data_IF_234163837641
#
_entry.id   IF_234163837641
#
_cell.length_a   1.000
_cell.length_b   1.000
_cell.length_c   1.000
_cell.angle_alpha   90.00
_cell.angle_beta   90.00
_cell.angle_gamma   90.00
#
_symmetry.space_group_name_H-M   'P 1'
#
loop_
_entity.id
_entity.type
_entity.pdbx_description
1 polymer ?
#
# COMPACT_ATOMS: atom_id res chain seq x y z
N UNK A 1 39.87 51.84 4.97
CA UNK A 1 38.52 51.19 5.40
C UNK A 1 38.10 50.23 4.60
N UNK A 2 38.73 49.46 4.02
CA UNK A 2 38.22 48.59 2.96
C UNK A 2 38.09 46.82 3.14
N UNK A 3 38.64 46.31 4.22
CA UNK A 3 38.50 44.93 4.39
C UNK A 3 37.29 44.53 5.56
N UNK A 4 36.56 45.26 5.46
CA UNK A 4 35.35 44.49 6.50
C UNK A 4 33.90 44.04 5.88
N UNK A 5 33.96 44.57 5.07
CA UNK A 5 32.61 44.37 3.62
C UNK A 5 32.95 42.66 3.09
N UNK A 6 34.03 42.28 2.97
CA UNK A 6 33.54 41.09 2.61
C UNK A 6 33.29 39.75 3.48
N UNK A 7 33.46 40.03 4.54
CA UNK A 7 33.26 39.10 5.59
C UNK A 7 31.47 38.79 5.53
N UNK A 8 30.64 39.91 5.68
CA UNK A 8 29.30 40.18 5.91
C UNK A 8 28.71 39.08 4.64
N UNK A 9 29.44 38.78 3.49
CA UNK A 9 28.83 38.29 2.01
C UNK A 9 28.51 36.54 2.77
N UNK A 10 29.82 36.23 2.95
CA UNK A 10 30.60 35.06 3.38
C UNK A 10 29.03 33.93 4.01
N UNK A 11 28.99 34.91 4.83
CA UNK A 11 28.27 34.09 5.65
C UNK A 11 26.50 34.02 6.03
N UNK A 12 26.40 34.91 5.31
CA UNK A 12 24.69 35.33 4.77
C UNK A 12 24.29 33.92 3.74
N UNK A 13 25.49 33.41 2.67
CA UNK A 13 25.56 32.32 1.86
C UNK A 13 25.30 31.04 2.26
N UNK A 14 26.15 30.88 3.46
CA UNK A 14 25.42 29.81 4.13
C UNK A 14 24.78 29.20 5.07
N UNK A 15 23.80 30.54 5.31
CA UNK A 15 22.22 29.86 6.24
C UNK A 15 21.20 29.82 5.05
N UNK A 16 20.88 30.38 4.17
CA UNK A 16 20.57 30.53 2.75
C UNK A 16 19.98 28.13 3.40
N UNK A 17 21.37 28.26 2.81
CA UNK A 17 21.58 26.23 2.60
C UNK A 17 20.86 25.45 3.26
N UNK A 18 20.92 26.17 4.89
CA UNK A 18 20.31 24.92 5.74
C UNK A 18 18.98 24.92 6.33
N UNK A 19 18.21 26.34 5.91
CA UNK A 19 16.54 26.78 5.90
C UNK A 19 16.02 26.04 4.77
N UNK A 20 16.53 25.86 3.83
CA UNK A 20 15.75 25.19 2.73
C UNK A 20 15.21 23.53 3.05
N UNK A 21 14.18 23.55 3.72
CA UNK A 21 13.53 22.76 4.42
C UNK A 21 14.01 21.39 3.82
N UNK A 22 14.10 20.73 5.03
CA UNK A 22 14.01 18.96 5.23
C UNK A 22 12.25 19.16 4.67
N UNK A 23 12.20 18.81 3.58
CA UNK A 23 10.95 18.09 3.19
C UNK A 23 11.20 16.92 3.52
N UNK A 24 11.11 16.48 4.36
CA UNK A 24 10.78 14.94 4.41
C UNK A 24 10.02 14.21 3.24
N UNK A 25 10.41 13.62 2.63
CA UNK A 25 9.90 12.91 1.54
C UNK A 25 8.75 12.53 1.95
N UNK A 26 7.56 13.05 0.94
CA UNK A 26 6.39 12.50 1.19
C UNK A 26 5.99 11.62 0.50
N UNK A 27 6.11 10.59 1.30
CA UNK A 27 5.63 9.19 1.08
C UNK A 27 4.44 8.77 0.76
N UNK A 28 3.97 9.11 -0.52
CA UNK A 28 3.09 8.90 -0.99
C UNK A 28 2.62 7.69 -0.59
N UNK A 29 1.24 7.69 -0.40
CA UNK A 29 0.73 6.32 0.54
C UNK A 29 -0.33 6.00 -0.55
N UNK A 30 -0.95 4.84 -0.65
CA UNK A 30 -1.93 4.22 -1.41
C UNK A 30 -2.42 2.77 -1.21
N UNK A 31 -3.70 2.95 -0.37
CA UNK A 31 -4.21 1.89 -0.91
C UNK A 31 -4.48 1.17 -1.71
N UNK A 32 -3.97 -0.29 -1.57
CA UNK A 32 -3.84 -1.29 -2.94
C UNK A 32 -4.75 -2.03 -2.16
N UNK A 33 -5.52 -3.04 -2.76
CA UNK A 33 -6.55 -4.24 -2.66
C UNK A 33 -6.61 -5.01 -3.91
N UNK A 34 -6.50 -6.57 -3.26
CA UNK A 34 -5.75 -7.41 -4.27
C UNK A 34 -7.15 -8.73 -3.90
N UNK A 35 -8.36 -8.92 -4.69
CA UNK A 35 -8.97 -10.20 -4.60
C UNK A 35 -9.02 -11.29 -5.39
N UNK A 36 -8.93 -12.58 -4.82
CA UNK A 36 -8.67 -13.78 -5.53
C UNK A 36 -9.44 -15.08 -5.31
N UNK A 37 -9.86 -15.72 -5.96
CA UNK A 37 -10.17 -17.51 -5.47
C UNK A 37 -9.51 -18.44 -5.65
N UNK A 38 -9.98 -19.68 -4.85
CA UNK A 38 -9.12 -20.83 -5.41
C UNK A 38 -10.22 -22.18 -4.36
N UNK A 39 -9.59 -23.06 -4.50
CA UNK A 39 -10.63 -24.18 -4.23
C UNK A 39 -10.13 -24.71 -2.58
N UNK A 40 -9.12 -23.91 -1.66
CA UNK A 40 -9.20 -23.66 -0.62
C UNK A 40 -8.86 -22.45 -0.02
N UNK A 41 -8.98 -22.30 0.72
CA UNK A 41 -9.13 -20.96 1.97
C UNK A 41 -7.50 -20.19 1.42
N UNK A 42 -6.65 -21.10 1.58
CA UNK A 42 -4.82 -20.81 1.96
C UNK A 42 -4.71 -20.71 0.05
N UNK A 43 -4.70 -21.27 -0.34
CA UNK A 43 -4.62 -21.05 -1.93
C UNK A 43 -5.18 -19.68 -2.23
N UNK A 44 -6.68 -19.46 -1.61
CA UNK A 44 -7.23 -18.10 -2.32
C UNK A 44 -6.35 -16.78 -1.19
N UNK A 45 -6.13 -16.84 -0.57
CA UNK A 45 -5.33 -15.95 0.20
C UNK A 45 -3.90 -16.29 -0.29
N UNK A 46 -3.52 -17.04 -0.41
CA UNK A 46 -1.83 -16.76 -1.28
C UNK A 46 -1.85 -16.12 -2.60
N UNK A 47 -3.10 -16.29 -3.36
CA UNK A 47 -3.26 -16.18 -4.81
C UNK A 47 -3.66 -14.22 -4.22
N UNK A 48 -4.19 -13.75 -3.80
CA UNK A 48 -4.60 -12.40 -3.12
C UNK A 48 -3.53 -11.75 -2.67
N UNK A 49 -2.57 -12.69 -2.24
CA UNK A 49 -1.29 -11.87 -1.63
C UNK A 49 -0.52 -11.39 -2.72
N UNK A 50 -0.20 -12.44 -3.48
CA UNK A 50 0.63 -12.06 -4.93
C UNK A 50 0.14 -11.43 -5.36
N UNK A 51 -1.36 -11.14 -5.61
CA UNK A 51 -1.66 -9.95 -6.57
C UNK A 51 -1.11 -8.87 -5.68
N UNK A 52 -1.62 -8.94 -4.53
CA UNK A 52 -1.37 -7.07 -3.77
C UNK A 52 -0.13 -6.77 -4.05
N UNK A 53 1.02 -7.76 -4.11
CA UNK A 53 2.73 -7.57 -4.30
C UNK A 53 2.72 -7.31 -5.25
N UNK A 54 2.13 -7.30 -6.65
CA UNK A 54 1.98 -7.66 -8.38
C UNK A 54 1.67 -5.52 -7.96
N UNK A 55 -0.01 -5.63 -7.87
CA UNK A 55 -0.23 -4.23 -7.62
C UNK A 55 0.38 -3.16 -6.86
N UNK A 56 1.63 -3.35 -5.78
CA UNK A 56 2.31 -2.52 -5.62
C UNK A 56 3.32 -2.47 -6.37
N UNK A 57 3.87 -2.82 -6.79
CA UNK A 57 4.98 -2.98 -8.08
C UNK A 57 4.59 -1.61 -9.48
N UNK A 58 3.00 -2.36 -9.17
CA UNK A 58 2.88 -1.45 -10.53
C UNK A 58 2.37 0.09 -9.67
N UNK A 59 2.14 -0.15 -8.73
CA UNK A 59 1.89 1.49 -7.85
C UNK A 59 3.42 2.39 -8.10
N UNK A 60 4.33 1.31 -8.17
CA UNK A 60 5.99 2.02 -7.61
C UNK A 60 6.10 2.34 -8.95
N UNK A 61 5.64 1.44 -10.11
CA UNK A 61 6.42 1.75 -11.53
C UNK A 61 5.50 3.22 -12.29
N UNK A 62 3.71 3.09 -11.37
CA UNK A 62 3.28 4.29 -12.05
C UNK A 62 3.68 5.58 -11.47
N UNK A 63 4.26 5.72 -10.20
CA UNK A 63 4.51 6.68 -9.25
C UNK A 63 5.69 7.20 -9.28
N UNK A 64 6.85 6.13 -10.02
CA UNK A 64 8.16 6.77 -10.22
C UNK A 64 8.73 6.42 -8.93
N UNK A 65 7.96 5.66 -8.13
CA UNK A 65 8.74 5.52 -6.88
C UNK A 65 9.95 4.21 -7.20
N UNK A 66 11.25 4.59 -6.34
CA UNK A 66 12.41 3.91 -6.47
C UNK A 66 12.26 2.65 -5.47
N UNK A 67 11.43 2.48 -4.45
CA UNK A 67 10.80 1.78 -3.49
C UNK A 67 9.55 2.13 -3.11
N UNK A 68 8.89 0.59 -2.89
CA UNK A 68 7.39 0.35 -1.99
C UNK A 68 7.88 -0.28 -0.80
N UNK A 69 6.99 -0.22 0.12
CA UNK A 69 6.88 -0.64 1.70
C UNK A 69 5.52 -0.92 1.48
N UNK A 70 5.12 -1.94 2.12
CA UNK A 70 3.90 -2.73 2.43
C UNK A 70 3.31 -2.90 3.84
N UNK A 71 2.43 -2.05 4.61
CA UNK A 71 2.18 -2.02 5.68
C UNK A 71 0.45 -3.14 5.46
N UNK A 72 0.09 -4.00 6.09
CA UNK A 72 -1.06 -4.55 6.40
C UNK A 72 -2.22 -3.96 6.53
N UNK A 73 -2.91 -3.94 5.82
CA UNK A 73 -4.35 -3.19 6.30
C UNK A 73 -5.97 -4.04 5.54
N UNK A 74 -6.59 -3.94 7.16
CA UNK A 74 -7.85 -4.22 6.93
C UNK A 74 -8.41 -3.48 5.97
N UNK A 75 -9.56 -3.86 4.95
CA UNK A 75 -10.50 -3.40 3.61
C UNK A 75 -11.42 -4.04 3.44
N UNK A 76 -12.46 -3.13 2.74
CA UNK A 76 -13.73 -3.75 2.90
C UNK A 76 -13.27 -4.92 1.68
N UNK A 77 -14.41 -5.90 1.62
CA UNK A 77 -14.14 -7.40 1.15
C UNK A 77 -14.29 -6.95 -0.23
N UNK A 78 -13.79 -7.11 -1.76
CA UNK A 78 -14.30 -6.93 -2.73
C UNK A 78 -14.87 -7.75 -3.61
N UNK A 79 -16.16 -8.43 -3.80
CA UNK A 79 -16.40 -9.02 -4.60
C UNK A 79 -16.20 -9.43 -6.07
N UNK A 80 -15.33 -10.63 -6.72
CA UNK A 80 -15.62 -10.50 -8.12
C UNK A 80 -16.64 -10.75 -8.99
N UNK A 81 -17.89 -11.24 -8.44
CA UNK A 81 -19.13 -11.21 -8.69
C UNK A 81 -20.02 -10.75 -8.52
N UNK A 82 -20.13 -9.25 -8.76
CA UNK A 82 -20.83 -8.09 -7.90
C UNK A 82 -22.29 -8.35 -8.36
N UNK A 83 -22.56 -8.77 -9.63
CA UNK A 83 -23.69 -9.08 -9.95
C UNK A 83 -24.62 -10.34 -8.99
N UNK A 84 -23.97 -11.27 -8.97
CA UNK A 84 -24.27 -12.22 -8.14
C UNK A 84 -24.22 -12.16 -6.37
N UNK A 85 -23.29 -11.77 -6.24
CA UNK A 85 -22.47 -11.26 -4.47
C UNK A 85 -22.37 -9.64 -4.88
N UNK A 86 -23.44 -8.85 -4.55
CA UNK A 86 -23.01 -7.20 -4.41
C UNK A 86 -22.31 -6.88 -3.16
N UNK A 87 -22.35 -7.70 -2.02
CA UNK A 87 -22.01 -7.20 -0.77
C UNK A 87 -21.30 -8.41 -0.07
N UNK A 88 -20.73 -8.41 0.42
CA UNK A 88 -19.64 -9.32 1.60
C UNK A 88 -20.19 -8.89 3.41
N UNK A 89 -20.94 -9.17 3.80
CA UNK A 89 -21.42 -8.32 5.21
C UNK A 89 -20.33 -9.74 6.48
N UNK A 90 -20.13 -9.18 7.39
CA UNK A 90 -19.34 -9.30 8.14
C UNK A 90 -19.52 -11.39 8.73
N UNK A 91 -20.83 -11.69 8.76
CA UNK A 91 -21.59 -12.77 9.11
C UNK A 91 -20.92 -14.20 8.21
N UNK A 92 -20.30 -13.87 6.77
CA UNK A 92 -19.99 -14.04 5.74
C UNK A 92 -18.72 -14.59 5.73
N UNK A 93 -17.61 -14.13 6.59
CA UNK A 93 -16.30 -14.18 6.25
C UNK A 93 -16.16 -15.28 7.51
N UNK A 94 -15.12 -15.79 6.79
CA UNK A 94 -14.18 -17.28 6.88
C UNK A 94 -13.04 -16.90 8.02
N UNK A 95 -13.13 -16.69 9.54
CA UNK A 95 -12.43 -16.68 10.46
C UNK A 95 -11.66 -17.68 10.49
N UNK A 96 -10.15 -17.90 10.46
CA UNK A 96 -9.05 -16.84 11.35
C UNK A 96 -8.59 -16.04 10.09
N UNK A 97 -8.98 -14.58 10.18
CA UNK A 97 -8.49 -13.87 8.89
C UNK A 97 -6.71 -13.94 8.28
N UNK A 98 -6.48 -13.79 7.29
CA UNK A 98 -4.88 -14.40 6.75
C UNK A 98 -4.22 -13.08 7.17
N UNK A 99 -3.09 -12.49 7.97
CA UNK A 99 -2.37 -11.81 8.10
C UNK A 99 -1.24 -11.91 7.98
N UNK A 100 -0.45 -11.44 7.34
CA UNK A 100 1.25 -11.09 6.87
C UNK A 100 1.57 -9.73 7.49
N UNK A 101 2.61 -9.90 7.44
CA UNK A 101 4.19 -8.72 7.65
C UNK A 101 3.34 -7.37 6.53
N UNK A 102 2.99 -8.03 4.92
CA UNK A 102 2.34 -7.28 4.02
C UNK A 102 1.23 -6.59 3.88
N UNK A 103 0.19 -7.79 4.04
CA UNK A 103 -1.25 -7.38 3.99
C UNK A 103 -2.30 -8.38 5.00
N UNK A 104 -3.25 -7.39 4.67
CA UNK A 104 -4.13 -8.15 5.52
C UNK A 104 -5.09 -8.76 4.97
N UNK A 105 -5.73 -10.06 4.62
CA UNK A 105 -6.85 -10.89 4.08
C UNK A 105 -7.68 -11.39 4.70
N UNK A 106 -8.99 -11.29 4.11
CA UNK A 106 -10.20 -11.44 4.88
C UNK A 106 -10.87 -12.86 3.38
N UNK A 107 -11.43 -13.65 4.16
CA UNK A 107 -12.17 -14.50 3.20
C UNK A 107 -13.37 -14.85 3.67
N UNK A 108 -13.90 -15.30 2.35
CA UNK A 108 -15.83 -16.07 2.41
C UNK A 108 -15.52 -16.93 1.48
N UNK A 109 -16.91 -17.57 1.68
CA UNK A 109 -17.14 -18.84 0.42
C UNK A 109 -17.74 -17.62 -0.58
N UNK A 110 -17.16 -18.06 -2.21
CA UNK A 110 -17.43 -17.75 -3.14
C UNK A 110 -18.99 -18.23 -3.82
N UNK A 111 -19.21 -17.73 -4.57
CA UNK A 111 -20.47 -17.98 -5.65
C UNK A 111 -20.30 -19.31 -6.66
N UNK A 112 -19.43 -19.36 -7.41
CA UNK A 112 -18.85 -19.73 -8.52
C UNK A 112 -17.59 -20.68 -7.64
N UNK A 113 -16.67 -20.33 -7.19
CA UNK A 113 -15.70 -20.72 -6.78
C UNK A 113 -15.42 -20.95 -5.50
N UNK A 114 -15.25 -21.86 -4.55
CA UNK A 114 -15.24 -22.33 -3.09
C UNK A 114 -14.85 -21.29 -2.04
N UNK A 115 -13.76 -20.70 -2.40
CA UNK A 115 -13.04 -19.27 -1.43
C UNK A 115 -12.60 -18.47 -2.22
N UNK A 116 -13.06 -16.96 -1.58
CA UNK A 116 -12.62 -15.96 -2.61
C UNK A 116 -11.79 -15.22 -1.22
N UNK A 117 -10.64 -14.32 -1.36
CA UNK A 117 -10.39 -14.05 -0.73
C UNK A 117 -9.73 -12.38 -0.99
N UNK A 118 -10.06 -10.88 0.03
CA UNK A 118 -9.33 -9.64 -0.65
C UNK A 118 -8.40 -9.63 0.15
N UNK A 119 -7.16 -9.58 0.13
CA UNK A 119 -6.05 -9.12 0.35
C UNK A 119 -5.85 -7.51 0.45
N UNK A 120 -5.73 -6.36 1.60
CA UNK A 120 -5.66 -4.95 1.51
C UNK A 120 -4.20 -5.09 2.18
N UNK A 121 -3.48 -3.74 1.49
CA UNK A 121 -2.40 -3.08 2.07
C UNK A 121 -2.34 -1.76 1.57
N UNK A 122 -1.32 -1.27 2.64
CA UNK A 122 -1.16 0.04 2.17
C UNK A 122 0.25 0.43 1.62
N UNK A 123 0.33 0.94 0.41
CA UNK A 123 1.64 0.70 -0.54
C UNK A 123 2.65 2.37 -0.06
N UNK A 124 3.71 2.35 0.71
CA UNK A 124 3.87 3.65 0.24
C UNK A 124 5.57 3.91 0.29
N UNK A 125 5.86 4.87 -1.06
CA UNK A 125 6.78 4.63 -1.85
C UNK A 125 7.84 5.86 -1.62
N UNK A 126 9.29 5.86 -1.63
CA UNK A 126 9.97 7.20 -1.49
C UNK A 126 9.77 8.29 -2.84
#
# INVERSE_FOLDING_TARGET
>A
MLRVFKAGLAVLGFAVLFLGGLQTASAGCQLIKATNSAESKASAARAAYANAIDTANQVKRQRGWSYVTLRPRKVTPDPFWKAVRPVVTSDMLLKPDVVTSKTYAQCWKGVVVPYVCTAGAVACGN
#
